data_IF_456902864836
#
_entry.id   IF_456902864836
#
_cell.length_a   1.000
_cell.length_b   1.000
_cell.length_c   1.000
_cell.angle_alpha   90.00
_cell.angle_beta   90.00
_cell.angle_gamma   90.00
#
_symmetry.space_group_name_H-M   'P 1'
#
loop_
_entity.id
_entity.type
_entity.pdbx_description
1 polymer ?
#
# COMPACT_ATOMS: atom_id res chain seq x y z
N UNK A 1 73.98 -23.80 12.79
CA UNK A 1 73.05 -22.35 11.57
C UNK A 1 73.43 -21.16 12.24
N UNK A 2 73.71 -20.62 11.08
CA UNK A 2 73.68 -19.42 11.17
C UNK A 2 72.17 -18.32 11.48
N UNK A 3 72.52 -17.49 12.48
CA UNK A 3 70.98 -16.65 13.17
C UNK A 3 70.66 -15.57 12.10
N UNK A 4 71.44 -14.68 10.95
CA UNK A 4 70.95 -14.53 10.02
C UNK A 4 69.76 -15.17 9.05
N UNK A 5 70.01 -16.42 8.71
CA UNK A 5 69.13 -17.13 8.13
C UNK A 5 67.67 -17.28 8.47
N UNK A 6 67.94 -17.53 10.15
CA UNK A 6 66.56 -17.60 11.18
C UNK A 6 65.65 -16.58 10.78
N UNK A 7 65.83 -15.71 10.79
CA UNK A 7 65.68 -14.06 10.74
C UNK A 7 65.63 -13.53 9.49
N UNK A 8 65.53 -14.24 7.91
CA UNK A 8 64.88 -14.13 6.67
C UNK A 8 64.09 -14.73 6.14
N UNK A 9 63.79 -16.04 7.29
CA UNK A 9 62.61 -17.16 7.17
C UNK A 9 61.30 -16.85 7.82
N UNK A 10 61.57 -16.06 8.74
CA UNK A 10 60.97 -15.47 9.95
C UNK A 10 59.93 -14.34 9.14
N UNK A 11 60.52 -13.38 8.68
CA UNK A 11 60.19 -12.03 7.93
C UNK A 11 59.56 -12.80 6.94
N UNK A 12 59.70 -13.61 6.22
CA UNK A 12 58.75 -14.07 5.10
C UNK A 12 57.49 -14.82 5.18
N UNK A 13 57.48 -15.55 6.19
CA UNK A 13 56.23 -15.69 7.81
C UNK A 13 55.23 -14.68 7.69
N UNK A 14 56.28 -13.73 8.27
CA UNK A 14 55.30 -12.88 8.64
C UNK A 14 55.00 -12.00 7.63
N UNK A 15 55.59 -11.64 6.55
CA UNK A 15 54.90 -11.28 5.50
C UNK A 15 53.51 -11.75 4.88
N UNK A 16 53.50 -13.09 4.74
CA UNK A 16 52.88 -13.91 4.40
C UNK A 16 51.36 -13.70 5.83
N UNK A 17 51.77 -13.81 6.60
CA UNK A 17 50.90 -14.35 7.59
C UNK A 17 50.07 -12.84 7.69
N UNK A 18 50.77 -11.51 7.01
CA UNK A 18 49.92 -10.27 7.71
C UNK A 18 49.16 -10.17 6.10
N UNK A 19 49.31 -10.76 4.95
CA UNK A 19 49.15 -10.61 4.09
C UNK A 19 47.65 -11.31 3.97
N UNK A 20 47.56 -12.73 4.52
CA UNK A 20 46.64 -13.77 4.89
C UNK A 20 45.45 -12.90 5.99
N UNK A 21 45.95 -12.08 6.84
CA UNK A 21 45.47 -11.41 7.51
C UNK A 21 44.55 -10.27 6.78
N UNK A 22 45.03 -9.58 6.22
CA UNK A 22 44.54 -8.36 5.26
C UNK A 22 43.60 -8.97 4.18
N UNK A 23 43.52 -10.08 3.71
CA UNK A 23 42.70 -10.67 2.37
C UNK A 23 41.43 -10.97 2.99
N UNK A 24 41.75 -11.73 4.41
CA UNK A 24 40.31 -12.19 4.97
C UNK A 24 39.54 -11.05 5.57
N UNK A 25 40.31 -9.73 6.57
CA UNK A 25 39.95 -8.42 6.50
C UNK A 25 38.83 -7.90 5.29
N UNK A 26 39.82 -7.76 3.86
CA UNK A 26 39.07 -7.27 2.69
C UNK A 26 37.93 -8.16 2.15
N UNK A 27 37.56 -9.94 2.43
CA UNK A 27 36.47 -10.14 2.25
C UNK A 27 35.40 -10.26 2.88
N UNK A 28 35.76 -10.33 4.36
CA UNK A 28 34.57 -9.58 5.59
C UNK A 28 33.79 -8.81 5.20
N UNK A 29 34.42 -7.69 4.78
CA UNK A 29 34.52 -6.37 4.12
C UNK A 29 33.34 -6.38 2.70
N UNK A 30 34.07 -6.85 2.09
CA UNK A 30 33.56 -7.50 1.04
C UNK A 30 32.03 -7.85 1.13
N UNK A 31 31.52 -9.20 1.65
CA UNK A 31 30.71 -9.84 1.90
C UNK A 31 29.71 -8.79 2.81
N UNK A 32 30.32 -8.01 4.04
CA UNK A 32 29.38 -6.95 4.56
C UNK A 32 28.69 -6.06 3.93
N UNK A 33 29.40 -5.99 2.54
CA UNK A 33 28.77 -4.45 1.99
C UNK A 33 27.80 -5.38 0.91
N UNK A 34 28.04 -6.52 0.63
CA UNK A 34 26.80 -6.94 -0.44
C UNK A 34 25.47 -7.40 0.44
N UNK A 35 26.06 -7.68 1.64
CA UNK A 35 24.70 -7.90 2.83
C UNK A 35 24.29 -6.58 2.84
N UNK A 36 24.81 -5.85 3.08
CA UNK A 36 24.07 -4.68 3.27
C UNK A 36 23.69 -3.33 2.35
N UNK A 37 24.18 -3.57 1.14
CA UNK A 37 23.72 -3.50 -0.52
C UNK A 37 22.33 -4.32 -0.46
N UNK A 38 22.24 -5.41 -0.31
CA UNK A 38 21.01 -6.37 -0.95
C UNK A 38 19.90 -5.73 0.20
N UNK A 39 20.13 -6.01 1.46
CA UNK A 39 19.58 -5.85 2.62
C UNK A 39 18.80 -4.71 2.29
N UNK A 40 19.52 -3.45 2.39
CA UNK A 40 18.86 -2.34 2.32
C UNK A 40 18.28 -1.63 1.80
N UNK A 41 18.24 -1.98 0.16
CA UNK A 41 17.47 -1.94 -0.81
C UNK A 41 16.33 -2.46 -0.70
N UNK A 42 16.12 -3.89 -0.46
CA UNK A 42 14.62 -4.13 -0.03
C UNK A 42 14.58 -3.56 1.33
N UNK A 43 14.71 -3.27 2.02
CA UNK A 43 13.80 -2.43 3.42
C UNK A 43 13.36 -1.08 2.75
N UNK A 44 14.01 -0.33 2.07
CA UNK A 44 14.18 1.08 1.36
C UNK A 44 12.79 0.73 0.21
N UNK A 45 12.02 -0.48 -0.09
CA UNK A 45 11.42 -0.59 -1.60
C UNK A 45 10.17 -0.74 -0.15
N UNK A 46 10.28 -1.88 0.89
CA UNK A 46 9.23 -1.34 1.94
C UNK A 46 9.04 -0.19 2.49
N UNK A 47 9.69 0.99 2.34
CA UNK A 47 9.01 1.90 3.28
C UNK A 47 8.82 3.06 2.53
N UNK A 48 8.93 2.85 1.07
CA UNK A 48 8.78 3.68 -0.20
C UNK A 48 7.53 3.38 -0.49
N UNK A 49 6.79 1.91 -0.13
CA UNK A 49 5.27 1.11 -0.74
C UNK A 49 4.83 1.73 0.44
N UNK A 50 5.33 1.88 1.67
CA UNK A 50 4.31 2.58 3.14
C UNK A 50 4.06 3.72 3.07
N UNK A 51 5.22 4.64 2.40
CA UNK A 51 4.93 6.07 1.98
C UNK A 51 3.50 6.06 0.73
N UNK A 52 3.64 5.59 -0.28
CA UNK A 52 2.28 5.30 -0.94
C UNK A 52 0.97 4.77 -0.33
N UNK A 53 1.35 4.13 0.41
CA UNK A 53 0.28 3.52 1.21
C UNK A 53 -0.66 5.04 2.14
N UNK A 54 0.71 5.82 2.54
CA UNK A 54 -0.02 6.97 3.46
C UNK A 54 -0.27 7.83 2.47
N UNK A 55 -0.07 7.73 1.40
CA UNK A 55 -0.36 9.03 0.24
C UNK A 55 -1.91 8.34 -0.21
N UNK A 56 -2.54 7.47 -0.10
CA UNK A 56 -3.59 7.07 0.13
C UNK A 56 -3.93 6.07 -1.29
N UNK A 57 -2.61 5.48 -1.99
CA UNK A 57 -2.57 4.60 -2.93
C UNK A 57 -2.39 3.01 -2.36
N UNK A 58 -3.80 2.47 -2.40
CA UNK A 58 -3.94 1.33 -1.66
C UNK A 58 -3.64 -0.18 -2.66
N UNK A 59 -3.78 0.55 -3.92
CA UNK A 59 -3.14 -0.63 -4.59
C UNK A 59 -1.89 -1.24 -4.72
N UNK A 60 -0.82 -0.20 -4.12
CA UNK A 60 0.44 -1.13 -4.49
C UNK A 60 0.82 -1.66 -3.31
N UNK A 61 1.48 -2.69 -3.80
CA UNK A 61 2.12 -4.44 -3.95
C UNK A 61 3.75 -4.65 -3.35
N UNK A 62 4.01 -4.87 -2.78
CA UNK A 62 5.44 -5.50 -2.63
C UNK A 62 5.67 -6.81 -3.32
N UNK A 63 6.59 -6.76 -4.22
CA UNK A 63 6.82 -8.43 -4.41
C UNK A 63 7.69 -9.41 -3.44
N UNK A 64 6.86 -10.69 -3.39
CA UNK A 64 7.33 -11.92 -2.18
C UNK A 64 8.37 -12.81 -2.24
N UNK A 65 8.99 -12.58 -2.93
CA UNK A 65 10.31 -13.52 -3.85
C UNK A 65 11.04 -13.98 -3.32
N UNK A 66 11.26 -13.55 -1.70
CA UNK A 66 12.17 -13.60 -1.04
C UNK A 66 11.23 -14.82 0.20
N UNK A 67 11.99 -15.44 0.68
CA UNK A 67 11.73 -16.87 1.65
C UNK A 67 11.99 -16.15 2.72
N UNK A 68 12.92 -14.60 3.13
CA UNK A 68 12.95 -14.81 4.31
C UNK A 68 12.03 -13.83 5.21
N UNK A 69 12.63 -12.93 6.55
CA UNK A 69 11.91 -12.01 7.02
C UNK A 69 11.53 -11.17 6.08
N UNK A 70 12.13 -10.47 5.35
CA UNK A 70 11.88 -9.92 4.36
C UNK A 70 10.69 -10.15 3.65
N UNK A 71 10.78 -11.44 3.21
CA UNK A 71 9.65 -12.10 2.19
C UNK A 71 8.40 -12.24 3.12
N UNK A 72 8.58 -12.12 4.33
CA UNK A 72 7.40 -12.58 5.24
C UNK A 72 6.92 -11.07 5.55
N UNK A 73 7.55 -9.66 5.91
CA UNK A 73 7.49 -8.62 5.76
C UNK A 73 6.85 -7.82 4.66
N UNK A 74 7.00 -8.38 3.49
CA UNK A 74 5.98 -8.13 2.32
C UNK A 74 4.55 -8.76 2.28
N UNK A 75 4.79 -9.54 2.56
CA UNK A 75 3.31 -10.32 2.88
C UNK A 75 2.75 -9.95 3.69
N UNK A 76 2.58 -9.87 5.11
CA UNK A 76 2.30 -8.50 5.72
C UNK A 76 1.73 -7.21 5.35
N UNK A 77 2.45 -6.63 4.68
CA UNK A 77 2.41 -5.35 3.99
C UNK A 77 1.55 -4.93 2.71
N UNK A 78 1.50 -6.01 2.16
CA UNK A 78 0.75 -6.43 0.97
C UNK A 78 -1.21 -6.93 1.38
N UNK A 79 -1.28 -7.37 2.89
CA UNK A 79 -2.23 -8.23 3.57
C UNK A 79 -2.79 -6.77 4.12
N UNK A 80 -2.10 -5.68 4.94
CA UNK A 80 -2.26 -5.01 5.10
C UNK A 80 -3.10 -3.67 3.94
N UNK A 81 -2.59 -3.83 3.06
CA UNK A 81 -2.67 -2.89 2.05
C UNK A 81 -4.11 -3.39 0.99
N UNK A 82 -4.44 -4.69 1.12
CA UNK A 82 -5.74 -5.06 0.77
C UNK A 82 -6.38 -5.01 1.95
N UNK A 83 -6.49 -5.20 3.05
CA UNK A 83 -7.69 -4.39 4.63
C UNK A 83 -7.91 -3.70 4.27
N UNK A 84 -7.25 -2.45 4.18
CA UNK A 84 -7.28 -1.07 3.61
C UNK A 84 -8.06 -0.83 2.28
N UNK A 85 -7.79 -1.54 1.49
CA UNK A 85 -8.46 -1.42 0.19
C UNK A 85 -10.05 -1.64 0.26
N UNK A 86 -10.58 -2.18 0.78
CA UNK A 86 -11.42 -3.40 1.51
C UNK A 86 -12.41 -2.80 1.95
N UNK A 87 -11.79 -1.86 2.92
CA UNK A 87 -11.94 -0.95 3.54
C UNK A 87 -12.97 0.42 3.30
N UNK A 88 -11.98 0.69 2.44
CA UNK A 88 -12.49 1.88 1.23
C UNK A 88 -13.79 1.73 0.37
N UNK A 89 -13.01 0.68 -0.74
CA UNK A 89 -14.51 0.19 -1.25
C UNK A 89 -15.82 -0.38 -0.54
N UNK A 90 -15.74 -1.01 1.10
CA UNK A 90 -17.24 -0.68 1.56
C UNK A 90 -17.58 0.34 2.06
N UNK A 91 -16.69 1.02 2.54
CA UNK A 91 -17.41 2.58 3.29
C UNK A 91 -17.86 3.58 1.87
N UNK A 92 -17.43 3.35 0.72
CA UNK A 92 -17.99 3.66 -0.28
C UNK A 92 -19.68 3.21 -1.03
N UNK A 93 -19.41 2.15 -0.76
CA UNK A 93 -20.76 1.14 -1.16
C UNK A 93 -21.90 1.39 -0.27
N UNK A 94 -21.82 1.47 1.32
CA UNK A 94 -22.18 1.40 2.24
C UNK A 94 -23.25 3.24 1.56
N UNK A 95 -22.04 3.85 1.66
CA UNK A 95 -23.07 5.71 1.84
C UNK A 95 -23.65 5.52 0.43
N UNK A 96 -23.67 4.74 -0.94
CA UNK A 96 -23.81 5.12 -2.08
C UNK A 96 -25.51 4.41 -1.78
N UNK A 97 -25.48 3.39 -0.98
CA UNK A 97 -26.80 2.28 -1.07
C UNK A 97 -27.75 2.94 -0.20
N UNK A 98 -27.26 3.84 0.65
CA UNK A 98 -27.99 4.63 1.67
C UNK A 98 -28.93 5.50 0.92
N UNK A 99 -27.73 6.50 0.26
CA UNK A 99 -28.45 7.73 -0.68
C UNK A 99 -29.32 7.12 -2.02
N UNK A 100 -28.63 5.90 -2.59
CA UNK A 100 -29.48 5.51 -3.82
C UNK A 100 -30.95 5.25 -3.16
N UNK A 101 -31.50 4.77 -1.67
CA UNK A 101 -33.05 4.40 -1.70
C UNK A 101 -33.36 5.95 -1.02
N UNK A 102 -32.98 6.78 -0.42
CA UNK A 102 -33.45 7.87 0.18
C UNK A 102 -33.72 9.27 -1.05
N UNK A 103 -32.84 9.10 -1.78
CA UNK A 103 -33.33 9.72 -3.65
C UNK A 103 -34.61 8.56 -4.55
N UNK A 104 -34.44 7.37 -4.10
CA UNK A 104 -35.58 7.20 -4.70
C UNK A 104 -36.94 6.76 -4.27
N UNK A 105 -36.74 6.74 -2.78
CA UNK A 105 -38.51 7.31 -2.23
C UNK A 105 -38.62 8.65 -2.22
N UNK A 106 -37.98 9.71 -2.18
CA UNK A 106 -38.16 11.18 -2.10
C UNK A 106 -38.68 11.54 -4.29
N UNK A 107 -37.68 10.64 -5.06
CA UNK A 107 -38.74 10.78 -6.04
C UNK A 107 -39.92 10.20 -6.27
N UNK A 108 -40.47 8.89 -5.66
CA UNK A 108 -41.49 8.36 -5.74
C UNK A 108 -42.28 9.33 -4.96
N UNK A 109 -42.12 9.87 -3.70
CA UNK A 109 -43.11 10.81 -2.85
C UNK A 109 -43.44 12.05 -4.08
N UNK A 110 -42.64 13.02 -4.40
CA UNK A 110 -42.61 13.72 -5.60
C UNK A 110 -42.91 13.82 -6.77
N UNK A 111 -43.37 12.15 -6.99
CA UNK A 111 -44.39 11.90 -8.81
C UNK A 111 -45.90 11.78 -8.38
N UNK A 112 -45.93 10.84 -6.94
CA UNK A 112 -47.30 10.41 -6.21
C UNK A 112 -48.00 11.88 -5.94
N UNK A 113 -47.48 13.18 -5.52
CA UNK A 113 -47.83 14.76 -4.82
C UNK A 113 -48.45 15.29 -6.22
N UNK A 114 -47.54 15.23 -7.74
CA UNK A 114 -48.08 16.06 -8.94
C UNK A 114 -48.63 15.47 -9.31
N UNK A 115 -49.17 14.01 -9.72
CA UNK A 115 -50.48 13.54 -10.17
C UNK A 115 -51.91 13.99 -9.07
N UNK A 116 -51.56 14.56 -8.09
CA UNK A 116 -52.76 15.11 -6.98
C UNK A 116 -52.66 16.75 -6.69
N UNK A 117 -52.22 17.18 -7.60
CA UNK A 117 -52.24 18.89 -7.86
C UNK A 117 -53.02 19.51 -8.96
N UNK A 118 -53.53 18.19 -10.17
CA UNK A 118 -53.89 18.34 -11.18
C UNK A 118 -55.39 18.14 -11.45
N UNK A 119 -55.99 17.69 -10.20
CA UNK A 119 -57.27 17.63 -9.93
C UNK A 119 -58.42 18.64 -9.72
N UNK A 120 -57.83 19.78 -9.18
CA UNK A 120 -57.99 21.16 -8.09
C UNK A 120 -58.34 22.12 -9.21
N UNK A 121 -59.11 21.87 -10.03
CA UNK A 121 -59.41 22.60 -10.87
C UNK A 121 -60.63 22.51 -12.04
N UNK A 122 -61.53 21.50 -11.83
CA UNK A 122 -62.47 21.87 -12.43
C UNK A 122 -64.10 21.56 -12.31
N UNK A 123 -64.00 22.18 -10.27
CA UNK A 123 -65.39 22.01 -10.15
C UNK A 123 -65.95 23.61 -9.67
N UNK A 124 -65.32 24.50 -9.98
CA UNK A 124 -65.28 26.17 -9.87
C UNK A 124 -66.19 26.64 -10.43
N UNK A 125 -66.20 26.27 -12.21
CA UNK A 125 -66.73 26.88 -13.74
C UNK A 125 -67.85 25.98 -14.32
N UNK A 126 -69.08 25.70 -13.29
CA UNK A 126 -70.25 25.32 -13.61
C UNK A 126 -71.37 25.97 -12.73
N UNK A 127 -71.57 27.18 -12.22
CA UNK A 127 -72.81 27.84 -11.85
C UNK A 127 -73.31 29.61 -12.25
N UNK A 128 -72.59 29.79 -13.40
CA UNK A 128 -73.31 31.07 -13.45
C UNK A 128 -73.42 30.98 -15.38
N UNK A 129 -74.23 30.39 -15.51
CA UNK A 129 -75.01 30.36 -16.88
C UNK A 129 -76.43 29.09 -16.73
N UNK A 130 -77.87 29.47 -16.25
CA UNK A 130 -78.57 29.73 -16.66
C UNK A 130 -79.90 30.52 -15.73
N UNK A 131 -79.96 32.07 -15.61
CA UNK A 131 -80.88 32.29 -14.86
C UNK A 131 -81.88 32.79 -16.12
N UNK A 132 -83.22 33.08 -16.04
CA UNK A 132 -83.80 33.22 -17.59
C UNK A 132 -84.47 32.63 -18.03
#
# INVERSE_FOLDING_TARGET
MQPSQIKHIANKTLSYLIGFVVLICLLVTSVLYLVYKNFFNKVQSVSSALQNLYAGNFYTRLPVDSTDEVGVLNMQFNDLAEQLENFFENSLNFEISDRSSTVNEDFQTVSAEAESDIDVDKTVIINLDKGN
#
